data_IF_175430208516
#
_entry.id   IF_175430208516
#
_cell.length_a   1.000
_cell.length_b   1.000
_cell.length_c   1.000
_cell.angle_alpha   90.00
_cell.angle_beta   90.00
_cell.angle_gamma   90.00
#
_symmetry.space_group_name_H-M   'P 1'
#
loop_
_entity.id
_entity.type
_entity.pdbx_description
1 polymer ?
#
# COMPACT_ATOMS: atom_id res chain seq x y z
N UNK A 1 -9.33 1.16 -52.48
CA UNK A 1 -9.82 1.84 -50.91
C UNK A 1 -9.27 0.65 -50.56
N UNK A 2 -8.86 0.19 -49.26
CA UNK A 2 -8.48 -0.52 -48.53
C UNK A 2 -9.54 -0.73 -47.50
N UNK A 3 -9.94 -2.31 -47.81
CA UNK A 3 -11.02 -2.97 -46.82
C UNK A 3 -10.61 -2.84 -45.47
N UNK A 4 -9.23 -3.01 -45.03
CA UNK A 4 -8.73 -2.76 -43.66
C UNK A 4 -8.71 -1.49 -43.06
N UNK A 5 -8.73 -0.19 -43.73
CA UNK A 5 -8.98 0.83 -43.60
C UNK A 5 -10.28 1.25 -42.93
N UNK A 6 -11.13 0.42 -43.89
CA UNK A 6 -12.70 0.81 -43.44
C UNK A 6 -13.10 -0.15 -42.43
N UNK A 7 -12.41 -1.31 -42.03
CA UNK A 7 -12.56 -2.41 -41.00
C UNK A 7 -12.38 -1.47 -39.40
N UNK A 8 -11.28 -0.47 -39.67
CA UNK A 8 -10.29 -0.55 -38.87
C UNK A 8 -10.95 1.19 -38.44
N UNK A 9 -11.69 1.74 -39.28
CA UNK A 9 -12.46 3.06 -39.12
C UNK A 9 -13.73 2.67 -37.99
N UNK A 10 -14.59 0.98 -38.67
CA UNK A 10 -15.94 0.66 -38.18
C UNK A 10 -15.84 0.57 -37.09
N UNK A 11 -14.13 -0.25 -36.27
CA UNK A 11 -13.94 -0.62 -35.04
C UNK A 11 -13.87 0.74 -33.69
N UNK A 12 -13.17 1.52 -34.22
CA UNK A 12 -13.07 2.63 -33.87
C UNK A 12 -14.38 3.70 -33.24
N UNK A 13 -15.13 3.44 -34.71
CA UNK A 13 -16.50 4.39 -34.29
C UNK A 13 -17.32 3.54 -33.45
N UNK A 14 -17.36 1.92 -33.12
CA UNK A 14 -17.85 1.05 -32.61
C UNK A 14 -17.16 0.89 -30.96
N UNK A 15 -16.24 1.32 -30.66
CA UNK A 15 -15.10 1.84 -29.65
C UNK A 15 -15.48 2.87 -28.90
N UNK A 16 -16.02 3.98 -29.40
CA UNK A 16 -16.39 5.32 -29.02
C UNK A 16 -17.50 5.36 -28.57
N UNK A 17 -18.35 4.78 -29.58
CA UNK A 17 -20.17 4.88 -29.19
C UNK A 17 -20.37 3.86 -28.00
N UNK A 18 -19.78 2.73 -27.84
CA UNK A 18 -20.01 1.45 -26.61
C UNK A 18 -18.43 1.66 -25.77
N UNK A 19 -18.32 2.63 -24.91
CA UNK A 19 -16.89 2.66 -24.06
C UNK A 19 -17.60 1.43 -23.41
N UNK A 20 -16.59 0.39 -23.47
CA UNK A 20 -16.61 -0.80 -22.10
C UNK A 20 -16.16 0.01 -21.02
N UNK A 21 -16.87 0.17 -20.27
CA UNK A 21 -16.00 0.06 -19.18
C UNK A 21 -16.29 -1.11 -18.41
N UNK A 22 -14.80 -1.54 -18.56
CA UNK A 22 -14.66 -2.66 -17.59
C UNK A 22 -14.49 -2.09 -15.95
N UNK A 23 -16.05 -2.17 -15.55
CA UNK A 23 -16.16 -2.12 -13.96
C UNK A 23 -15.99 -3.45 -14.00
N UNK A 24 -15.30 -4.05 -13.75
CA UNK A 24 -14.92 -5.51 -13.05
C UNK A 24 -14.38 -4.79 -11.26
N UNK A 25 -15.24 -4.47 -10.73
CA UNK A 25 -15.23 -3.79 -9.23
C UNK A 25 -14.51 -5.49 -8.84
N UNK A 26 -12.88 -5.81 -9.34
CA UNK A 26 -12.66 -6.76 -8.87
C UNK A 26 -12.24 -6.83 -7.36
N UNK A 27 -13.09 -7.30 -7.09
CA UNK A 27 -13.64 -7.46 -5.60
C UNK A 27 -12.12 -8.06 -4.86
N UNK A 28 -11.18 -7.14 -4.08
CA UNK A 28 -9.37 -7.44 -3.80
C UNK A 28 -9.61 -7.63 -2.57
N UNK A 29 -11.15 -7.65 -1.55
CA UNK A 29 -11.50 -6.97 -0.20
C UNK A 29 -11.06 -8.46 0.52
N UNK A 30 -10.21 -8.88 1.44
CA UNK A 30 -10.65 -10.02 2.10
C UNK A 30 -11.34 -9.89 3.09
N UNK A 31 -11.95 -10.91 3.03
CA UNK A 31 -13.19 -11.21 3.71
C UNK A 31 -13.05 -11.75 5.18
N UNK A 32 -13.31 -11.51 6.62
CA UNK A 32 -12.93 -12.24 7.75
C UNK A 32 -14.30 -12.54 7.98
N UNK A 33 -14.30 -14.07 8.24
CA UNK A 33 -15.34 -14.98 8.70
C UNK A 33 -15.37 -15.05 9.97
N UNK A 34 -16.31 -14.12 10.80
CA UNK A 34 -16.39 -14.13 12.54
C UNK A 34 -16.12 -15.12 13.10
N UNK A 35 -17.52 -16.08 12.20
CA UNK A 35 -17.70 -17.14 13.23
C UNK A 35 -16.41 -18.29 13.12
N UNK A 36 -16.15 -18.26 11.45
CA UNK A 36 -15.06 -19.47 11.98
C UNK A 36 -13.43 -18.53 12.00
N UNK A 37 -13.38 -17.58 12.06
CA UNK A 37 -12.10 -17.01 11.97
C UNK A 37 -11.02 -17.08 11.08
N UNK A 38 -11.74 -17.09 9.79
CA UNK A 38 -10.77 -17.25 8.80
C UNK A 38 -10.66 -16.18 7.80
N UNK A 39 -9.80 -16.09 7.28
CA UNK A 39 -9.40 -14.96 6.28
C UNK A 39 -9.68 -15.67 4.73
N UNK A 40 -10.56 -15.14 3.91
CA UNK A 40 -10.76 -15.58 2.94
C UNK A 40 -10.00 -14.65 1.56
N UNK A 41 -9.68 -15.49 1.17
CA UNK A 41 -8.24 -14.58 0.15
C UNK A 41 -9.17 -14.18 -0.88
N UNK A 42 -9.04 -13.45 -1.50
CA UNK A 42 -9.59 -12.77 -2.98
C UNK A 42 -9.03 -13.32 -4.03
N UNK A 43 -9.84 -14.49 -4.82
CA UNK A 43 -9.21 -14.87 -6.02
C UNK A 43 -8.19 -14.18 -7.05
N UNK A 44 -8.71 -12.71 -7.00
CA UNK A 44 -7.64 -11.61 -7.51
C UNK A 44 -6.21 -11.40 -6.87
N UNK A 45 -5.93 -11.82 -5.75
CA UNK A 45 -4.72 -11.65 -5.10
C UNK A 45 -4.16 -12.31 -4.97
N UNK A 46 -3.10 -12.84 -5.86
CA UNK A 46 -2.39 -13.95 -6.12
C UNK A 46 -0.73 -14.08 -4.93
N UNK A 47 -0.16 -12.00 -4.65
CA UNK A 47 0.74 -11.96 -3.92
C UNK A 47 0.14 -11.00 -3.10
N UNK A 48 1.55 -10.84 -1.95
CA UNK A 48 1.49 -9.73 -1.21
C UNK A 48 2.39 -8.47 -1.72
N UNK A 49 3.32 -8.94 -2.40
CA UNK A 49 4.09 -7.92 -2.81
C UNK A 49 5.24 -8.27 -4.13
N UNK A 50 6.21 -7.83 -4.09
CA UNK A 50 7.85 -8.11 -4.95
C UNK A 50 8.71 -8.18 -3.71
N UNK A 51 9.75 -8.66 -4.05
CA UNK A 51 10.78 -8.48 -2.59
C UNK A 51 11.05 -6.78 -2.56
N UNK A 52 11.16 -6.36 -1.56
CA UNK A 52 11.70 -4.78 -1.95
C UNK A 52 10.73 -3.83 -1.99
N UNK A 53 9.26 -4.37 -2.24
CA UNK A 53 8.65 -3.79 -1.98
C UNK A 53 8.35 -2.78 -0.90
N UNK A 54 7.89 -1.10 -0.56
CA UNK A 54 7.66 -0.78 0.10
C UNK A 54 6.39 0.28 -0.01
N UNK A 55 5.89 0.19 0.80
CA UNK A 55 4.43 1.08 0.98
C UNK A 55 3.76 0.78 -0.26
N UNK A 56 3.44 0.32 -1.09
CA UNK A 56 2.93 0.27 -2.81
C UNK A 56 2.01 -0.89 -2.79
N UNK A 57 1.35 -1.35 -1.89
CA UNK A 57 0.46 -2.22 -1.80
C UNK A 57 -0.09 -2.05 -0.35
N UNK A 58 -1.73 -2.05 -0.62
CA UNK A 58 -2.37 -2.21 0.48
C UNK A 58 -3.49 -3.11 0.49
N UNK A 59 -3.60 -4.00 1.55
CA UNK A 59 -4.80 -4.92 1.35
C UNK A 59 -5.96 -4.48 2.03
N UNK A 60 -6.98 -4.64 1.34
CA UNK A 60 -8.07 -3.64 2.52
C UNK A 60 -8.86 -5.29 2.89
N UNK A 61 -9.58 -5.26 4.38
CA UNK A 61 -10.15 -5.87 5.16
C UNK A 61 -11.93 -5.79 5.75
N UNK A 62 -12.64 -6.50 5.18
CA UNK A 62 -13.90 -6.42 6.28
C UNK A 62 -14.31 -7.93 6.96
N UNK A 63 -14.94 -7.18 7.90
CA UNK A 63 -15.29 -8.20 8.86
C UNK A 63 -16.66 -7.72 9.47
N UNK A 64 -17.46 -8.35 9.98
CA UNK A 64 -19.26 -8.47 10.52
C UNK A 64 -18.42 -7.39 11.80
N UNK A 65 -19.28 -6.38 12.45
CA UNK A 65 -19.21 -6.00 13.54
C UNK A 65 -19.27 -6.73 14.93
N UNK A 66 -20.20 -7.83 14.80
CA UNK A 66 -20.68 -8.51 15.57
C UNK A 66 -20.12 -9.88 16.01
N UNK A 67 -19.83 -10.59 17.27
CA UNK A 67 -19.16 -11.94 17.53
C UNK A 67 -19.86 -12.58 18.17
N UNK A 68 -20.46 -13.52 18.09
CA UNK A 68 -21.52 -13.41 19.57
C UNK A 68 -22.03 -12.41 20.23
N UNK A 69 -21.70 -12.46 21.80
CA UNK A 69 -22.37 -11.18 22.27
C UNK A 69 -21.25 -9.94 22.25
N UNK A 70 -20.01 -9.90 21.87
CA UNK A 70 -19.01 -9.35 21.24
C UNK A 70 -19.31 -8.25 20.12
N UNK A 71 -19.26 -7.08 20.78
CA UNK A 71 -19.17 -5.80 19.55
C UNK A 71 -17.82 -5.55 19.24
N UNK A 72 -17.10 -6.04 18.32
CA UNK A 72 -15.79 -6.10 17.66
C UNK A 72 -14.97 -4.27 17.45
N UNK A 73 -16.14 -3.47 17.46
CA UNK A 73 -15.90 -2.03 17.29
C UNK A 73 -14.85 -1.77 17.97
N UNK A 74 -15.59 -1.96 19.37
CA UNK A 74 -14.87 -1.60 20.41
C UNK A 74 -12.93 -2.43 20.55
N UNK A 75 -12.98 -2.78 19.57
CA UNK A 75 -11.35 -3.60 19.58
C UNK A 75 -10.26 -2.72 19.28
N UNK A 76 -9.28 -2.79 19.57
CA UNK A 76 -8.09 -2.54 18.29
C UNK A 76 -7.71 -3.32 17.68
N UNK A 77 -7.41 -3.02 16.49
CA UNK A 77 -7.36 -4.22 15.63
C UNK A 77 -5.28 -3.92 15.35
N UNK A 78 -4.56 -5.01 15.10
CA UNK A 78 -3.41 -5.22 14.62
C UNK A 78 -3.33 -6.88 13.71
N UNK A 79 -2.29 -6.70 13.02
CA UNK A 79 -1.97 -7.70 11.71
C UNK A 79 -0.60 -8.42 12.31
N UNK A 80 -0.33 -9.11 13.06
CA UNK A 80 0.79 -10.15 13.26
C UNK A 80 1.20 -10.47 12.21
N UNK A 81 2.30 -11.00 11.88
CA UNK A 81 3.21 -11.50 10.56
C UNK A 81 4.48 -11.81 10.81
N UNK A 82 4.90 -12.96 9.81
CA UNK A 82 5.81 -13.80 10.18
C UNK A 82 6.20 -13.43 8.48
N UNK A 83 7.64 -12.69 8.22
CA UNK A 83 8.25 -12.56 6.76
C UNK A 83 8.64 -14.22 6.16
N UNK A 84 9.33 -14.15 5.32
CA UNK A 84 9.76 -15.28 4.73
C UNK A 84 10.99 -15.73 5.03
N UNK A 85 11.79 -15.01 5.65
CA UNK A 85 12.96 -15.27 6.71
C UNK A 85 12.43 -15.60 7.87
N UNK A 86 11.67 -15.45 8.62
CA UNK A 86 10.92 -15.88 9.91
C UNK A 86 11.36 -14.92 10.91
N UNK A 87 11.27 -13.54 10.35
CA UNK A 87 11.35 -12.46 11.15
C UNK A 87 9.86 -11.97 11.30
N UNK A 88 9.61 -12.25 12.83
CA UNK A 88 8.38 -11.39 13.74
C UNK A 88 8.10 -10.19 13.92
N UNK A 89 6.87 -9.45 13.57
CA UNK A 89 6.30 -8.20 13.22
C UNK A 89 5.11 -7.74 13.53
N UNK A 90 4.42 -6.63 13.77
CA UNK A 90 3.01 -6.37 13.95
C UNK A 90 2.93 -4.71 13.04
N UNK A 91 1.79 -4.92 12.26
CA UNK A 91 1.04 -4.02 12.17
C UNK A 91 0.14 -3.34 12.95
N UNK A 92 0.05 -1.65 13.44
CA UNK A 92 -0.97 -1.30 13.97
C UNK A 92 -1.96 -0.57 12.96
N UNK A 93 -3.45 -1.28 12.75
CA UNK A 93 -4.48 -0.75 11.97
C UNK A 93 -4.68 0.62 12.47
N UNK A 94 -4.34 2.05 11.67
CA UNK A 94 -5.05 3.15 12.42
C UNK A 94 -6.41 3.60 11.11
N UNK A 95 -6.60 3.19 10.16
CA UNK A 95 -7.55 3.29 9.27
C UNK A 95 -8.80 2.80 9.78
N UNK A 96 -8.99 1.75 10.69
CA UNK A 96 -10.57 1.16 10.81
C UNK A 96 -11.81 1.99 11.11
N UNK A 97 -12.86 1.91 10.37
CA UNK A 97 -13.46 2.24 9.86
C UNK A 97 -15.09 1.65 10.15
N UNK A 98 -16.35 1.61 10.58
CA UNK A 98 -17.40 1.42 10.73
C UNK A 98 -18.72 1.77 10.02
N UNK A 99 -19.23 0.81 9.32
CA UNK A 99 -20.41 1.01 8.50
C UNK A 99 -21.38 0.18 8.95
N UNK A 100 -22.81 0.33 9.04
CA UNK A 100 -23.45 -0.80 9.47
C UNK A 100 -23.24 -1.96 10.23
N UNK A 101 -23.31 -2.82 9.78
CA UNK A 101 -22.54 -3.89 10.49
C UNK A 101 -21.18 -4.86 9.94
N UNK A 102 -20.49 -3.66 9.50
CA UNK A 102 -19.58 -4.28 8.60
C UNK A 102 -18.42 -3.51 9.81
N UNK A 103 -16.72 -3.72 9.74
CA UNK A 103 -15.56 -2.63 10.18
C UNK A 103 -15.17 -3.08 9.07
N UNK A 104 -14.64 -1.93 8.11
CA UNK A 104 -13.17 -1.85 7.29
C UNK A 104 -11.93 -1.73 7.92
N UNK A 105 -11.10 -2.14 7.30
CA UNK A 105 -9.51 -1.45 7.82
C UNK A 105 -8.86 -2.26 6.36
N UNK A 106 -7.43 -1.48 6.53
CA UNK A 106 -6.56 -1.70 5.40
C UNK A 106 -5.05 -1.75 6.27
N UNK A 107 -3.97 -2.90 5.44
CA UNK A 107 -2.71 -3.06 5.74
C UNK A 107 -1.98 -2.91 5.11
N UNK A 108 -1.07 -1.73 4.80
CA UNK A 108 -0.38 -0.97 4.25
C UNK A 108 1.06 -1.91 4.15
N UNK A 109 1.50 -2.78 3.24
CA UNK A 109 2.47 -3.65 3.15
C UNK A 109 3.95 -2.93 2.81
N UNK A 110 4.88 -3.02 4.27
CA UNK A 110 5.71 -2.34 3.99
C UNK A 110 7.23 -3.08 4.33
N UNK A 111 8.68 -2.78 3.55
CA UNK A 111 9.56 -3.09 3.50
C UNK A 111 9.62 -4.45 4.23
N UNK A 112 9.29 -4.72 5.73
CA UNK A 112 9.47 -5.64 6.64
C UNK A 112 8.72 -7.20 6.58
N UNK A 113 7.89 -6.69 5.40
CA UNK A 113 6.69 -7.93 5.26
C UNK A 113 7.85 -8.57 3.84
N UNK A 114 8.01 -7.84 2.77
CA UNK A 114 8.79 -8.06 1.62
C UNK A 114 10.43 -8.04 1.63
N UNK A 115 10.75 -8.05 2.50
CA UNK A 115 12.27 -7.96 2.23
C UNK A 115 12.88 -9.49 1.94
N UNK A 116 12.32 -10.27 1.69
CA UNK A 116 12.59 -11.63 1.34
C UNK A 116 11.24 -12.01 0.56
N UNK A 117 11.67 -12.36 -0.35
CA UNK A 117 11.00 -13.24 -1.25
C UNK A 117 10.48 -14.70 -0.65
N UNK A 118 9.42 -15.13 -0.83
CA UNK A 118 8.35 -16.10 -0.76
C UNK A 118 7.83 -15.95 0.60
N UNK A 119 6.78 -17.39 1.66
CA UNK A 119 5.62 -17.28 1.94
C UNK A 119 5.75 -15.96 3.57
N UNK A 120 4.59 -15.56 3.50
CA UNK A 120 4.18 -14.51 4.91
C UNK A 120 3.22 -15.30 5.22
N UNK A 121 3.46 -15.57 6.54
CA UNK A 121 2.02 -15.90 7.52
C UNK A 121 1.82 -14.49 8.13
N UNK A 122 0.35 -14.79 8.54
CA UNK A 122 -0.43 -13.50 9.39
C UNK A 122 -1.41 -13.95 9.87
N UNK A 123 -1.93 -12.96 10.81
CA UNK A 123 -3.48 -13.23 11.51
C UNK A 123 -3.74 -12.03 11.94
N UNK A 124 -5.21 -11.65 11.70
CA UNK A 124 -5.65 -10.75 12.37
C UNK A 124 -5.88 -10.91 13.66
N UNK A 125 -5.38 -9.40 14.86
CA UNK A 125 -5.76 -9.89 15.79
C UNK A 125 -6.44 -8.84 16.38
N UNK A 126 -7.66 -8.90 17.45
CA UNK A 126 -8.66 -8.32 18.21
C UNK A 126 -8.21 -7.99 19.63
N UNK A 127 -7.78 -6.79 19.75
CA UNK A 127 -7.98 -6.73 21.31
C UNK A 127 -8.69 -5.45 21.88
N UNK A 128 -9.55 -6.27 22.98
CA UNK A 128 -10.10 -4.92 23.93
C UNK A 128 -9.32 -4.81 24.65
N UNK A 129 -8.99 -3.66 25.61
CA UNK A 129 -8.29 -2.89 26.71
C UNK A 129 -9.10 -2.51 27.75
N UNK A 130 -8.63 -2.38 28.70
CA UNK A 130 -9.45 -1.67 29.90
C UNK A 130 -8.89 -0.16 29.78
N UNK A 131 -9.07 1.06 30.88
CA UNK A 131 -8.69 2.32 30.88
C UNK A 131 -6.86 2.32 31.20
N UNK A 132 -6.64 0.96 31.84
CA UNK A 132 -5.16 1.08 31.98
C UNK A 132 -4.13 0.42 31.14
N UNK A 133 -5.01 -0.01 29.88
CA UNK A 133 -3.94 -0.71 29.03
C UNK A 133 -4.19 -2.26 29.66
N UNK A 134 -4.91 -3.12 30.11
CA UNK A 134 -5.11 -4.17 30.83
C UNK A 134 -5.61 -4.98 29.48
N UNK A 135 -5.37 -6.43 28.74
CA UNK A 135 -6.21 -6.80 27.89
C UNK A 135 -6.98 -7.52 28.29
N UNK A 136 -8.61 -7.05 28.15
CA UNK A 136 -9.65 -7.96 28.77
C UNK A 136 -9.81 -8.92 27.95
N UNK A 137 -9.94 -9.06 26.55
CA UNK A 137 -10.38 -10.10 25.84
C UNK A 137 -9.32 -9.81 24.39
N UNK A 138 -9.04 -10.67 23.35
CA UNK A 138 -8.35 -11.07 22.75
C UNK A 138 -8.85 -12.41 21.86
N UNK A 139 -9.21 -12.04 20.46
CA UNK A 139 -9.25 -12.69 19.30
C UNK A 139 -8.27 -12.78 18.12
N UNK A 140 -8.24 -13.76 17.78
CA UNK A 140 -7.41 -13.81 16.61
C UNK A 140 -8.25 -14.83 15.52
N UNK A 141 -8.03 -14.57 14.01
CA UNK A 141 -8.22 -15.46 13.18
C UNK A 141 -7.31 -16.09 13.21
N UNK A 142 -7.53 -17.10 12.25
CA UNK A 142 -6.44 -18.58 11.67
C UNK A 142 -5.58 -17.78 10.79
N UNK A 143 -4.26 -18.75 10.61
CA UNK A 143 -3.27 -18.25 10.31
C UNK A 143 -3.62 -18.21 8.38
N UNK A 144 -3.40 -17.07 8.03
CA UNK A 144 -3.12 -16.89 6.50
C UNK A 144 -2.22 -16.68 5.93
N UNK A 145 -1.84 -17.20 4.44
CA UNK A 145 -0.72 -16.87 4.20
C UNK A 145 -0.91 -16.43 2.22
N UNK A 146 0.45 -15.80 2.43
CA UNK A 146 0.21 -14.67 0.91
C UNK A 146 2.18 -14.74 0.60
N UNK A 147 2.36 -14.91 -0.31
CA UNK A 147 3.28 -15.20 -1.20
C UNK A 147 4.15 -13.88 -1.72
N UNK A 148 5.31 -13.36 -1.37
CA UNK A 148 6.34 -12.55 -2.11
C UNK A 148 7.09 -12.75 -3.12
N UNK A 149 6.88 -11.99 -3.96
CA UNK A 149 7.33 -12.98 -5.38
C UNK A 149 8.60 -12.33 -5.08
N UNK A 150 9.73 -12.93 -6.17
CA UNK A 150 10.64 -12.68 -6.47
C UNK A 150 11.57 -11.40 -7.30
N UNK A 151 12.10 -10.54 -6.40
CA UNK A 151 12.47 -9.23 -7.60
C UNK A 151 13.96 -9.01 -7.59
N UNK A 152 14.89 -8.16 -7.90
CA UNK A 152 15.98 -8.07 -8.57
C UNK A 152 16.16 -7.12 -7.90
N UNK A 153 16.83 -6.97 -6.63
CA UNK A 153 17.56 -6.30 -5.87
C UNK A 153 18.96 -5.95 -6.27
N UNK A 154 19.72 -5.61 -7.09
CA UNK A 154 20.77 -5.23 -7.53
C UNK A 154 21.74 -4.24 -6.68
N UNK A 155 22.31 -4.66 -5.45
CA UNK A 155 23.13 -3.78 -4.82
C UNK A 155 24.53 -4.04 -5.50
N UNK A 156 24.71 -2.43 -5.75
CA UNK A 156 26.15 -2.13 -6.89
C UNK A 156 27.12 -3.05 -5.74
N UNK A 157 28.12 -3.63 -6.59
CA UNK A 157 29.40 -3.86 -5.99
C UNK A 157 30.14 -2.79 -6.64
N UNK A 158 30.85 -1.84 -5.94
CA UNK A 158 31.58 -1.04 -6.39
C UNK A 158 32.82 -1.61 -6.75
N UNK A 159 32.94 -1.67 -8.20
CA UNK A 159 34.38 -2.30 -8.82
C UNK A 159 34.64 -1.24 -9.80
N UNK A 160 35.98 -1.43 -10.37
CA UNK A 160 36.60 -0.65 -11.35
C UNK A 160 35.28 -1.04 -12.48
N UNK A 161 34.37 -1.59 -12.79
CA UNK A 161 33.46 -1.89 -13.99
C UNK A 161 32.26 -0.97 -13.44
N UNK A 162 32.05 -0.27 -12.61
CA UNK A 162 30.82 0.12 -11.91
C UNK A 162 30.96 1.23 -12.18
N UNK A 163 31.84 2.22 -12.70
CA UNK A 163 32.23 3.29 -13.10
C UNK A 163 30.97 4.42 -13.96
N UNK A 164 29.89 3.74 -14.62
CA UNK A 164 29.16 4.00 -15.08
C UNK A 164 28.09 4.17 -14.51
N UNK A 165 27.61 3.95 -13.39
CA UNK A 165 26.33 3.62 -12.66
C UNK A 165 26.88 4.82 -11.93
N UNK A 166 27.98 4.96 -11.10
CA UNK A 166 28.45 6.27 -10.21
C UNK A 166 28.33 7.38 -10.97
N UNK A 167 28.78 6.94 -12.38
CA UNK A 167 28.34 8.34 -13.06
C UNK A 167 26.94 8.99 -13.08
N UNK A 168 26.42 7.85 -13.28
CA UNK A 168 24.38 8.09 -13.57
C UNK A 168 23.90 8.67 -12.36
N UNK A 169 24.60 7.92 -11.03
CA UNK A 169 23.93 8.40 -9.56
C UNK A 169 24.36 10.07 -9.15
N UNK A 170 25.98 10.08 -9.69
CA UNK A 170 26.02 11.70 -9.62
C UNK A 170 24.95 12.55 -10.61
N UNK A 171 24.88 12.14 -11.39
CA UNK A 171 23.85 13.44 -12.78
C UNK A 171 22.50 13.17 -11.72
N UNK A 172 22.61 12.40 -11.20
CA UNK A 172 20.87 12.39 -10.38
C UNK A 172 21.10 13.47 -9.33
N UNK A 173 22.02 13.28 -8.37
CA UNK A 173 21.90 13.61 -7.37
C UNK A 173 22.23 15.01 -7.71
N UNK A 174 22.65 15.58 -8.95
CA UNK A 174 23.09 16.79 -9.07
C UNK A 174 22.43 17.19 -9.66
N UNK A 175 21.06 16.89 -10.34
CA UNK A 175 19.86 17.15 -11.00
C UNK A 175 19.20 17.71 -9.88
N UNK A 176 18.81 16.53 -8.99
CA UNK A 176 18.07 16.86 -7.79
C UNK A 176 18.32 18.25 -6.91
N UNK A 177 19.54 18.01 -6.69
CA UNK A 177 20.63 19.30 -5.69
C UNK A 177 20.11 20.71 -6.69
N UNK A 178 20.18 20.51 -7.85
CA UNK A 178 19.95 21.78 -8.68
C UNK A 178 18.72 22.29 -8.67
N UNK A 179 17.38 21.25 -8.97
CA UNK A 179 16.15 21.53 -9.23
C UNK A 179 16.02 22.05 -7.47
N UNK A 180 16.23 21.85 -6.34
CA UNK A 180 15.63 22.11 -5.07
C UNK A 180 16.59 23.66 -4.53
N UNK A 181 17.63 23.54 -5.49
CA UNK A 181 18.28 24.78 -4.95
C UNK A 181 17.35 26.64 -5.87
N UNK A 182 16.91 25.74 -6.88
CA UNK A 182 16.29 26.76 -7.98
C UNK A 182 14.61 27.37 -7.02
N UNK A 183 14.42 26.16 -6.29
CA UNK A 183 13.08 26.40 -5.89
C UNK A 183 13.29 27.09 -4.74
N UNK A 184 14.60 26.66 -3.76
CA UNK A 184 14.32 27.54 -2.56
C UNK A 184 14.73 29.24 -2.45
N UNK A 185 15.89 29.32 -3.83
CA UNK A 185 15.76 30.49 -4.27
C UNK A 185 14.79 31.24 -4.93
N UNK A 186 13.99 30.97 -5.70
CA UNK A 186 12.75 31.34 -6.25
C UNK A 186 11.82 31.97 -5.07
N UNK A 187 11.55 30.55 -3.88
CA UNK A 187 11.01 31.04 -2.60
C UNK A 187 11.00 32.23 -2.43
N UNK A 188 12.79 32.03 -2.14
CA UNK A 188 13.53 33.35 -0.89
C UNK A 188 12.99 34.66 -1.64
N UNK A 189 13.20 34.72 -3.35
CA UNK A 189 13.10 35.79 -3.86
C UNK A 189 11.80 36.11 -3.86
N UNK A 190 10.88 35.42 -3.69
CA UNK A 190 9.37 35.92 -3.53
C UNK A 190 8.53 36.57 -2.02
N UNK A 191 9.65 35.95 -0.74
CA UNK A 191 9.92 36.27 0.66
C UNK A 191 10.38 37.94 0.74
N UNK A 192 11.30 38.05 0.06
CA UNK A 192 12.23 39.73 -0.12
C UNK A 192 10.80 40.31 -0.69
N UNK A 193 10.72 39.51 -1.66
CA UNK A 193 10.26 41.48 -2.65
C UNK A 193 8.73 41.40 -1.81
N UNK A 194 7.62 40.44 -1.28
CA UNK A 194 6.93 40.29 -0.21
C UNK A 194 7.10 41.48 0.76
N UNK A 195 8.48 41.41 1.50
CA UNK A 195 8.69 42.22 2.97
C UNK A 195 8.75 43.36 2.58
N UNK A 196 9.75 43.74 1.44
CA UNK A 196 9.90 44.96 0.41
C UNK A 196 8.42 46.28 0.24
N UNK A 197 7.74 44.69 -0.33
CA UNK A 197 6.40 45.64 -0.51
C UNK A 197 5.75 45.97 1.11
N UNK A 198 5.77 45.20 1.88
CA UNK A 198 4.84 45.47 3.04
C UNK A 198 5.58 46.73 3.59
N UNK A 199 6.92 46.98 3.64
CA UNK A 199 7.87 47.98 4.25
C UNK A 199 7.80 49.32 3.43
N UNK A 200 7.09 49.19 2.18
CA UNK A 200 6.85 50.28 1.13
C UNK A 200 5.20 50.97 2.08
N UNK A 201 4.79 50.09 2.22
CA UNK A 201 2.68 50.95 2.62
C UNK A 201 2.73 51.31 4.08
N UNK A 202 4.24 51.09 4.82
CA UNK A 202 4.22 51.74 5.92
C UNK A 202 4.58 53.68 6.14
#
# INVERSE_FOLDING_TARGET
MDKLAELEKELLADMEENPVEYTETVNSVFEIDSNLRTINIPVTVKNIGVESDDDVKRLEFTMPKQYGEFDLSQFRIRINYVNANGDKSIYLVEDKKVSGDNITFSWLVGRNVTKYKGQVNFIVCLKLSDEKGEILKELNTTLCRLEVLEGLEVVPVIDEKTTDIIEQLLRMVETETTGTVQKVTEEGKKQVQAVQKAAQEI
#
